data_IF_963616409534
#
_entry.id   IF_963616409534
#
_cell.length_a   1.000
_cell.length_b   1.000
_cell.length_c   1.000
_cell.angle_alpha   90.00
_cell.angle_beta   90.00
_cell.angle_gamma   90.00
#
_symmetry.space_group_name_H-M   'P 1'
#
loop_
_entity.id
_entity.type
_entity.pdbx_description
1 polymer ?
#
# COMPACT_ATOMS: atom_id res chain seq x y z
N UNK A 1 -45.34 24.20 -24.09
CA UNK A 1 -43.79 25.20 -23.58
C UNK A 1 -43.80 24.57 -22.03
N UNK A 2 -43.40 23.75 -21.61
CA UNK A 2 -42.26 22.87 -21.60
C UNK A 2 -42.50 22.29 -20.24
N UNK A 3 -42.29 20.89 -20.57
CA UNK A 3 -42.92 19.68 -19.94
C UNK A 3 -41.80 19.18 -19.06
N UNK A 4 -40.37 19.84 -19.51
CA UNK A 4 -38.87 19.96 -19.26
C UNK A 4 -38.62 20.83 -18.04
N UNK A 5 -39.61 21.78 -18.08
CA UNK A 5 -39.27 22.36 -16.76
C UNK A 5 -40.23 22.37 -15.64
N UNK A 6 -40.95 21.43 -15.97
CA UNK A 6 -41.87 20.62 -14.59
C UNK A 6 -41.07 19.87 -14.21
N UNK A 7 -40.27 18.66 -15.12
CA UNK A 7 -39.56 17.71 -14.53
C UNK A 7 -38.24 17.91 -14.18
N UNK A 8 -37.63 19.24 -13.92
CA UNK A 8 -36.85 19.72 -13.04
C UNK A 8 -37.11 20.47 -11.71
N UNK A 9 -38.69 20.79 -11.63
CA UNK A 9 -39.08 21.71 -10.56
C UNK A 9 -39.16 20.01 -9.49
N UNK A 10 -40.05 18.61 -10.03
CA UNK A 10 -40.08 17.80 -8.93
C UNK A 10 -38.74 17.22 -8.75
N UNK A 11 -37.88 16.82 -9.89
CA UNK A 11 -36.09 16.67 -8.79
C UNK A 11 -36.02 17.50 -7.74
N UNK A 12 -36.07 18.69 -7.84
CA UNK A 12 -35.62 19.68 -7.14
C UNK A 12 -35.98 19.53 -5.44
N UNK A 13 -37.68 19.20 -5.67
CA UNK A 13 -38.34 19.05 -4.74
C UNK A 13 -37.78 17.92 -3.68
N UNK A 14 -37.31 16.54 -4.34
CA UNK A 14 -37.37 15.69 -3.47
C UNK A 14 -36.38 15.53 -2.67
N UNK A 15 -34.77 16.28 -3.34
CA UNK A 15 -33.63 16.83 -2.41
C UNK A 15 -34.19 17.56 -1.23
N UNK A 16 -35.35 18.12 -0.62
CA UNK A 16 -35.51 19.05 0.13
C UNK A 16 -35.77 18.00 1.43
N UNK A 17 -36.33 17.20 0.76
CA UNK A 17 -37.38 16.15 2.06
C UNK A 17 -36.43 15.02 2.26
N UNK A 18 -34.99 15.23 2.45
CA UNK A 18 -33.74 14.24 2.93
C UNK A 18 -34.04 14.50 4.37
N UNK A 19 -35.08 13.74 5.06
CA UNK A 19 -35.27 13.84 7.13
C UNK A 19 -33.52 13.95 7.32
N UNK A 20 -33.15 15.25 7.59
CA UNK A 20 -31.80 15.49 8.57
C UNK A 20 -32.51 15.02 9.93
N UNK A 21 -32.71 13.98 10.16
CA UNK A 21 -32.77 13.28 11.44
C UNK A 21 -31.69 12.42 11.71
N UNK A 22 -31.07 12.52 11.42
CA UNK A 22 -29.41 11.90 11.90
C UNK A 22 -29.03 12.69 12.25
N UNK A 23 -28.95 13.22 13.82
CA UNK A 23 -27.53 13.31 14.24
C UNK A 23 -26.28 12.81 14.15
N UNK A 24 -25.93 13.32 13.12
CA UNK A 24 -24.47 12.15 12.72
C UNK A 24 -23.62 12.96 14.35
N UNK A 25 -23.39 12.19 15.05
CA UNK A 25 -22.16 12.01 15.98
C UNK A 25 -21.32 12.11 15.18
N UNK A 26 -20.16 12.71 15.79
CA UNK A 26 -18.61 13.23 14.64
C UNK A 26 -18.24 11.40 14.95
N UNK A 27 -18.56 11.06 16.31
CA UNK A 27 -18.49 9.57 16.64
C UNK A 27 -19.06 8.60 15.66
N UNK A 28 -20.04 8.93 15.16
CA UNK A 28 -20.50 7.71 14.13
C UNK A 28 -19.68 7.92 12.31
N UNK A 29 -19.66 9.38 12.46
CA UNK A 29 -18.79 9.42 11.36
C UNK A 29 -17.25 8.91 11.08
N UNK A 30 -16.09 8.97 12.60
CA UNK A 30 -15.26 8.56 12.73
C UNK A 30 -14.96 7.07 12.85
N UNK A 31 -16.35 6.28 13.60
CA UNK A 31 -16.25 5.10 13.51
C UNK A 31 -16.86 4.53 11.42
N UNK A 32 -17.63 4.95 10.47
CA UNK A 32 -17.82 4.56 9.69
C UNK A 32 -16.66 5.08 9.04
N UNK A 33 -15.48 5.74 9.05
CA UNK A 33 -14.48 6.43 8.09
C UNK A 33 -12.92 5.21 8.74
N UNK A 34 -13.35 5.18 9.98
CA UNK A 34 -12.68 4.01 11.07
C UNK A 34 -12.89 2.35 10.33
N UNK A 35 -13.85 2.23 9.72
CA UNK A 35 -14.41 0.44 9.70
C UNK A 35 -14.01 0.63 7.81
N UNK A 36 -14.37 1.57 7.15
CA UNK A 36 -14.14 1.66 5.58
C UNK A 36 -12.32 1.59 5.61
N UNK A 37 -11.41 1.91 6.65
CA UNK A 37 -9.85 1.66 6.87
C UNK A 37 -9.83 0.54 7.51
N UNK A 38 -10.59 0.11 8.13
CA UNK A 38 -10.53 -1.08 8.91
C UNK A 38 -10.17 -2.62 8.09
N UNK A 39 -10.68 -2.57 6.87
CA UNK A 39 -10.53 -3.22 5.61
C UNK A 39 -8.46 -3.17 5.02
N UNK A 40 -8.44 -2.36 5.88
CA UNK A 40 -7.07 -1.96 5.05
C UNK A 40 -5.98 -1.92 6.46
N UNK A 41 -6.69 -2.25 8.06
CA UNK A 41 -6.32 -1.76 9.24
C UNK A 41 -5.65 -3.59 9.77
N UNK A 42 -5.36 -4.07 9.19
CA UNK A 42 -4.13 -5.08 8.99
C UNK A 42 -3.21 -5.14 8.50
N UNK A 43 -2.80 -3.70 8.66
CA UNK A 43 -1.14 -3.57 8.37
C UNK A 43 -1.08 -2.53 9.58
N UNK A 44 -0.01 -2.49 10.19
CA UNK A 44 0.32 -1.83 11.45
C UNK A 44 0.94 -0.24 11.32
N UNK A 45 0.77 0.42 11.94
CA UNK A 45 1.33 1.56 12.47
C UNK A 45 2.37 2.38 11.38
N UNK A 46 3.67 1.26 11.55
CA UNK A 46 4.82 1.47 10.85
C UNK A 46 4.63 1.35 9.28
N UNK A 47 4.03 0.38 9.12
CA UNK A 47 4.20 0.09 7.72
C UNK A 47 3.00 1.11 6.88
N UNK A 48 2.22 1.37 7.41
CA UNK A 48 1.36 3.09 7.18
C UNK A 48 1.95 3.75 6.66
N UNK A 49 2.90 4.34 7.46
CA UNK A 49 4.20 5.39 7.63
C UNK A 49 4.60 5.25 6.18
N UNK A 50 5.02 3.94 6.29
CA UNK A 50 6.08 3.46 4.63
C UNK A 50 4.91 3.36 3.82
N UNK A 51 3.74 3.27 3.50
CA UNK A 51 2.85 3.36 2.66
C UNK A 51 2.08 5.04 2.05
N UNK A 52 2.38 5.73 3.30
CA UNK A 52 1.79 6.73 3.13
C UNK A 52 3.25 8.17 2.41
N UNK A 53 4.33 7.40 2.95
CA UNK A 53 5.50 8.00 2.16
C UNK A 53 5.32 7.77 0.16
N UNK A 54 5.06 6.99 0.12
CA UNK A 54 5.41 6.19 -0.92
C UNK A 54 4.34 7.16 -1.97
N UNK A 55 2.88 6.69 -1.43
CA UNK A 55 2.08 7.76 -2.18
C UNK A 55 2.14 9.03 -1.92
N UNK A 56 2.99 9.81 -1.28
CA UNK A 56 3.05 11.18 -1.09
C UNK A 56 4.04 11.57 -2.49
N UNK A 57 5.24 10.78 -2.27
CA UNK A 57 6.65 10.84 -2.96
C UNK A 57 6.53 10.48 -4.64
N UNK A 58 5.56 9.25 -4.64
CA UNK A 58 5.62 8.87 -5.77
C UNK A 58 4.25 9.07 -6.41
N UNK A 59 2.91 9.42 -5.72
CA UNK A 59 2.20 9.42 -6.38
C UNK A 59 1.60 8.30 -6.58
N UNK A 60 1.71 6.96 -5.89
CA UNK A 60 1.06 5.68 -5.63
C UNK A 60 -0.02 5.67 -5.72
N UNK A 61 -1.26 4.70 -5.83
CA UNK A 61 -1.86 4.43 -4.98
C UNK A 61 -1.46 3.57 -3.65
N UNK A 62 -2.73 3.23 -3.03
CA UNK A 62 -2.48 2.32 -1.28
C UNK A 62 -1.87 1.10 -1.91
N UNK A 63 -2.77 0.20 -2.49
CA UNK A 63 -3.04 -0.97 -3.30
C UNK A 63 -1.35 -0.75 -4.11
N UNK A 64 -0.98 0.02 -4.68
CA UNK A 64 0.21 -0.27 -5.77
C UNK A 64 1.29 -0.36 -5.07
N UNK A 65 1.42 0.65 -3.65
CA UNK A 65 2.21 0.85 -2.63
C UNK A 65 2.50 -0.42 -1.42
N UNK A 66 1.26 -1.37 -1.47
CA UNK A 66 1.07 -2.36 -0.81
C UNK A 66 1.90 -3.55 -1.78
N UNK A 67 1.14 -3.71 -2.88
CA UNK A 67 1.91 -4.73 -3.85
C UNK A 67 3.43 -4.11 -3.86
N UNK A 68 3.58 -3.13 -4.06
CA UNK A 68 4.83 -3.00 -4.58
C UNK A 68 5.89 -3.23 -3.72
N UNK A 69 5.90 -2.81 -2.32
CA UNK A 69 6.69 -3.06 -1.33
C UNK A 69 6.51 -4.96 -0.81
N UNK A 70 5.39 -5.42 -0.81
CA UNK A 70 5.64 -6.74 -1.06
C UNK A 70 6.23 -7.64 -1.90
N UNK A 71 6.15 -7.05 -3.15
CA UNK A 71 6.67 -7.93 -4.20
C UNK A 71 8.53 -7.68 -3.73
N UNK A 72 8.78 -6.30 -3.38
CA UNK A 72 10.40 -6.37 -3.11
C UNK A 72 10.76 -7.55 -1.69
N UNK A 73 9.66 -7.57 -0.73
CA UNK A 73 9.97 -8.03 0.44
C UNK A 73 9.81 -9.48 -0.01
N UNK A 74 9.14 -9.87 -0.77
CA UNK A 74 9.11 -11.49 -1.27
C UNK A 74 10.38 -11.85 -1.86
N UNK A 75 10.90 -11.11 -2.65
CA UNK A 75 12.17 -11.13 -3.52
C UNK A 75 13.64 -11.45 -2.31
N UNK A 76 13.20 -10.09 -0.87
CA UNK A 76 14.54 -10.54 0.00
C UNK A 76 14.45 -11.74 0.88
N UNK A 77 12.74 -12.24 0.86
CA UNK A 77 12.63 -13.55 1.54
C UNK A 77 13.27 -14.87 0.92
N UNK A 78 12.66 -14.77 -0.47
CA UNK A 78 13.80 -15.54 -1.35
C UNK A 78 15.40 -15.51 -2.00
N UNK A 79 15.84 -14.45 -1.67
CA UNK A 79 17.34 -14.45 -1.94
C UNK A 79 18.12 -14.26 -0.53
N UNK A 80 17.73 -13.72 0.34
CA UNK A 80 18.82 -13.39 1.44
C UNK A 80 18.12 -14.69 2.84
N UNK A 81 16.59 -15.13 2.22
CA UNK A 81 15.92 -16.02 3.31
C UNK A 81 15.90 -15.70 4.67
N UNK A 82 14.70 -16.35 5.29
CA UNK A 82 13.58 -16.43 6.64
C UNK A 82 14.57 -15.31 7.66
N UNK A 83 15.90 -15.75 7.80
CA UNK A 83 16.54 -14.73 9.05
C UNK A 83 16.81 -13.14 8.88
N UNK A 84 16.93 -12.53 7.42
CA UNK A 84 16.51 -11.20 6.90
C UNK A 84 15.49 -10.66 7.30
N UNK A 85 14.34 -11.42 6.88
CA UNK A 85 13.19 -11.34 7.12
C UNK A 85 12.64 -11.26 8.20
N UNK A 86 13.35 -12.18 9.07
CA UNK A 86 12.87 -12.08 10.65
C UNK A 86 13.44 -10.78 11.27
N UNK A 87 14.74 -10.61 10.99
CA UNK A 87 14.99 -9.50 11.53
C UNK A 87 14.42 -7.86 10.66
N UNK A 88 14.31 -7.87 9.76
CA UNK A 88 13.19 -6.93 9.29
C UNK A 88 11.93 -6.70 9.85
N UNK A 89 11.29 -7.77 10.26
CA UNK A 89 9.94 -7.61 10.74
C UNK A 89 9.76 -7.39 12.76
N UNK A 90 11.11 -8.01 12.94
CA UNK A 90 11.82 -7.65 14.56
C UNK A 90 11.31 -6.24 14.68
N UNK A 91 12.36 -5.59 13.73
CA UNK A 91 12.45 -4.30 13.65
C UNK A 91 11.58 -3.15 12.80
N UNK A 92 10.82 -3.72 12.04
CA UNK A 92 9.25 -2.90 11.87
C UNK A 92 8.61 -3.88 11.13
N UNK A 93 8.05 -4.26 12.74
CA UNK A 93 6.55 -5.20 12.69
C UNK A 93 5.45 -5.15 11.47
N UNK A 94 5.51 -3.65 11.52
CA UNK A 94 4.57 -3.53 10.37
C UNK A 94 4.37 -4.15 8.77
N UNK A 95 6.23 -4.25 8.96
CA UNK A 95 6.12 -4.93 7.76
C UNK A 95 5.70 -6.72 7.29
N UNK A 96 5.54 -7.49 8.36
CA UNK A 96 4.81 -8.56 8.47
C UNK A 96 3.94 -8.54 8.05
N UNK A 97 3.00 -7.95 8.07
CA UNK A 97 1.55 -7.16 7.22
C UNK A 97 1.65 -7.34 5.89
N UNK A 98 2.61 -6.62 5.86
CA UNK A 98 2.93 -6.17 3.77
C UNK A 98 3.18 -7.77 3.55
N UNK A 99 3.64 -8.69 4.22
CA UNK A 99 4.15 -10.03 3.93
C UNK A 99 2.98 -10.89 3.46
N UNK A 100 1.73 -10.74 4.53
CA UNK A 100 0.49 -11.90 4.44
C UNK A 100 -0.38 -10.88 3.84
N UNK A 101 -0.70 -9.39 3.75
CA UNK A 101 -1.81 -8.63 3.35
C UNK A 101 -1.98 -8.87 1.58
N UNK A 102 -1.02 -10.03 1.33
CA UNK A 102 -0.71 -10.14 -0.31
C UNK A 102 -2.08 -11.18 -1.07
N UNK A 103 -3.66 -11.48 -0.22
CA UNK A 103 -4.82 -11.49 -1.03
C UNK A 103 -4.48 -11.29 -3.10
N UNK A 104 -3.85 -9.89 -2.96
CA UNK A 104 -3.59 -9.38 -4.20
C UNK A 104 -3.03 -10.34 -4.94
N UNK A 105 -1.86 -11.16 -4.62
CA UNK A 105 -0.71 -11.30 -4.98
C UNK A 105 -0.22 -13.03 -4.62
N UNK A 106 -1.25 -13.91 -4.17
CA UNK A 106 -0.48 -15.00 -3.85
C UNK A 106 -0.10 -15.86 -5.18
N UNK A 107 -1.11 -15.27 -6.02
CA UNK A 107 -0.77 -16.05 -7.79
C UNK A 107 0.62 -15.52 -8.03
N UNK A 108 0.69 -13.88 -7.76
CA UNK A 108 1.93 -13.00 -8.62
C UNK A 108 3.12 -13.06 -7.47
N UNK A 109 3.09 -13.00 -6.28
CA UNK A 109 4.21 -13.26 -5.43
C UNK A 109 5.14 -14.91 -4.95
N UNK A 110 4.08 -15.61 -5.73
CA UNK A 110 5.21 -17.05 -5.37
C UNK A 110 5.81 -17.31 -6.53
N UNK A 111 5.75 -16.15 -7.69
CA UNK A 111 6.56 -16.01 -8.91
C UNK A 111 7.88 -15.31 -8.81
N UNK A 112 7.89 -14.51 -7.28
CA UNK A 112 8.85 -13.29 -7.33
C UNK A 112 10.14 -14.46 -6.93
N UNK A 113 10.85 -14.83 -7.42
CA UNK A 113 12.25 -15.27 -6.96
C UNK A 113 13.72 -14.27 -7.70
N UNK A 114 13.08 -13.42 -8.03
CA UNK A 114 14.57 -12.45 -9.32
C UNK A 114 13.44 -11.20 -9.23
N UNK A 115 14.36 -10.21 -9.92
CA UNK A 115 14.40 -9.31 -10.16
C UNK A 115 13.27 -8.85 -11.18
N UNK A 116 13.40 -9.79 -12.19
CA UNK A 116 12.27 -9.76 -13.34
C UNK A 116 11.26 -10.26 -12.75
N UNK A 117 10.76 -11.01 -11.43
CA UNK A 117 9.39 -11.17 -11.06
C UNK A 117 8.75 -10.11 -10.11
N UNK A 118 9.81 -9.29 -10.04
CA UNK A 118 9.49 -7.64 -9.05
C UNK A 118 8.23 -7.01 -10.21
N UNK A 119 9.44 -6.87 -11.47
CA UNK A 119 8.83 -6.07 -12.61
C UNK A 119 7.59 -6.36 -13.40
N UNK A 120 7.51 -8.25 -13.13
CA UNK A 120 6.08 -8.39 -13.75
C UNK A 120 5.46 -7.80 -12.76
N UNK A 121 5.61 -7.81 -11.41
CA UNK A 121 4.56 -7.73 -10.40
C UNK A 121 4.01 -6.36 -10.16
N UNK A 122 4.94 -5.43 -10.53
CA UNK A 122 4.64 -3.81 -10.70
C UNK A 122 3.99 -3.83 -12.14
N UNK A 123 4.60 -3.82 -13.02
CA UNK A 123 3.39 -4.19 -14.68
C UNK A 123 2.28 -4.75 -14.42
N UNK A 124 1.92 -5.43 -13.47
CA UNK A 124 0.61 -6.41 -13.27
C UNK A 124 -0.02 -5.11 -12.29
N UNK A 125 0.18 -4.38 -11.37
CA UNK A 125 -0.17 -3.19 -10.55
C UNK A 125 -0.10 -2.02 -11.46
N UNK A 126 0.29 -1.58 -12.79
CA UNK A 126 0.13 -1.22 -13.39
C UNK A 126 1.29 -0.03 -13.13
N UNK A 127 2.18 -0.37 -12.72
CA UNK A 127 3.58 0.25 -12.56
C UNK A 127 4.40 0.34 -13.38
N UNK A 128 5.30 1.17 -14.34
CA UNK A 128 6.61 0.92 -14.42
C UNK A 128 7.45 0.39 -13.95
N UNK A 129 8.38 -0.22 -14.35
CA UNK A 129 9.83 -0.81 -13.79
C UNK A 129 10.88 0.57 -13.42
N UNK A 130 10.65 1.49 -13.75
CA UNK A 130 11.57 2.21 -13.13
C UNK A 130 10.88 2.92 -11.94
N UNK A 131 9.80 2.70 -11.56
CA UNK A 131 9.06 3.04 -10.11
C UNK A 131 9.84 2.04 -9.43
N UNK A 132 10.74 0.61 -8.95
CA UNK A 132 11.09 0.47 -8.52
C UNK A 132 12.31 0.59 -7.78
N UNK A 133 13.60 1.29 -8.72
CA UNK A 133 14.38 2.50 -8.32
C UNK A 133 14.18 3.53 -7.38
N UNK A 134 13.12 4.03 -7.27
CA UNK A 134 11.69 4.93 -7.16
C UNK A 134 11.66 4.55 -5.62
N UNK A 135 11.24 3.36 -5.38
CA UNK A 135 10.71 2.09 -4.31
C UNK A 135 11.34 2.31 -3.19
N UNK A 136 12.55 1.58 -3.95
CA UNK A 136 13.87 1.41 -3.05
C UNK A 136 14.07 2.02 -2.17
N UNK A 137 15.14 3.79 -2.69
CA UNK A 137 15.21 4.64 -1.76
C UNK A 137 14.46 4.85 -0.32
N UNK A 138 12.90 4.67 -0.56
CA UNK A 138 12.17 5.01 0.55
C UNK A 138 12.10 4.11 1.29
N UNK A 139 11.90 2.99 0.55
CA UNK A 139 11.81 1.60 1.84
C UNK A 139 13.33 1.17 2.66
N UNK A 140 14.38 1.71 1.68
CA UNK A 140 16.24 1.41 2.54
C UNK A 140 15.73 2.79 3.56
N UNK A 141 15.52 3.90 3.51
CA UNK A 141 15.42 5.16 4.46
C UNK A 141 14.32 4.43 5.67
N UNK A 142 12.98 4.32 5.30
CA UNK A 142 12.13 3.83 6.50
C UNK A 142 13.15 2.95 7.33
N UNK A 143 13.59 1.62 6.62
CA UNK A 143 13.87 0.70 7.20
C UNK A 143 15.46 1.14 8.44
N UNK A 144 16.16 1.74 7.51
CA UNK A 144 17.50 2.82 8.73
C UNK A 144 16.60 3.38 9.64
N UNK A 145 15.51 4.10 9.49
CA UNK A 145 14.99 4.85 10.44
C UNK A 145 14.56 3.68 11.48
N UNK A 146 13.83 2.62 11.15
CA UNK A 146 13.59 1.62 12.18
C UNK A 146 14.75 0.69 12.54
N UNK A 147 16.18 1.27 12.36
CA UNK A 147 16.86 0.78 12.98
C UNK A 147 17.32 -0.79 12.81
N UNK A 148 17.43 -1.56 11.60
CA UNK A 148 17.33 -1.79 10.38
C UNK A 148 19.14 -1.95 10.20
N UNK A 149 20.12 -3.03 10.36
CA UNK A 149 21.66 -2.70 10.72
C UNK A 149 22.16 -2.53 9.50
N UNK A 150 22.91 -1.93 8.99
CA UNK A 150 23.73 -1.51 7.72
C UNK A 150 24.12 -2.36 7.00
N UNK A 151 24.70 -3.52 7.58
CA UNK A 151 24.82 -4.99 6.60
C UNK A 151 23.79 -5.25 6.17
N UNK A 152 22.78 -5.55 6.61
CA UNK A 152 21.01 -6.09 6.04
C UNK A 152 20.52 -5.04 4.62
N UNK A 153 20.84 -3.34 5.10
CA UNK A 153 20.87 -2.82 4.45
C UNK A 153 21.57 -3.01 2.65
N UNK A 154 22.78 -2.94 3.21
CA UNK A 154 23.37 -3.23 2.47
C UNK A 154 23.11 -4.34 1.45
N UNK A 155 22.80 -5.55 1.53
CA UNK A 155 22.52 -6.70 0.84
C UNK A 155 20.64 -6.67 0.38
N UNK A 156 19.83 -5.52 1.37
CA UNK A 156 18.71 -5.22 0.54
C UNK A 156 19.35 -4.41 -1.12
N UNK A 157 20.23 -3.66 -0.79
CA UNK A 157 20.46 -2.74 -1.83
C UNK A 157 20.74 -3.08 -3.20
N UNK A 158 21.55 -4.02 -2.71
CA UNK A 158 22.48 -4.90 -3.88
C UNK A 158 21.66 -6.42 -4.69
N UNK A 159 20.64 -6.43 -3.96
CA UNK A 159 19.69 -7.30 -4.26
C UNK A 159 18.53 -6.35 -5.20
N UNK A 160 17.86 -5.53 -4.67
CA UNK A 160 16.86 -4.36 -5.54
C UNK A 160 18.05 -3.59 -6.30
N UNK A 161 19.03 -3.37 -6.17
CA UNK A 161 19.72 -2.84 -8.15
C UNK A 161 19.95 -3.23 -8.31
N UNK A 162 19.10 -2.93 -10.01
CA UNK A 162 18.77 -3.54 -11.33
C UNK A 162 20.17 -3.45 -11.50
N UNK A 163 20.91 -4.63 -11.95
CA UNK A 163 21.32 -4.87 -12.73
C UNK A 163 22.20 -4.19 -13.84
N UNK A 164 23.54 -3.25 -13.91
CA UNK A 164 24.14 -2.39 -14.91
C UNK A 164 24.26 -3.51 -15.71
#
# INVERSE_FOLDING_TARGET
MNDILKKFLFVSSIYLLAPTAGAFSLNDTISTGTQALSSTSEVSGEAQQLLGLLESQLGVTETQAVGGTSALLQLAKNDLGSDAISTLTNKAPGLSSLLGAGDISQGLLSGISSMDGVQSAFSALGMDSAMIQQFVPIIMGFLGDQGVGSSLLGQLQGLWSPAS
#
